data_IF_809459484456
#
_entry.id   IF_809459484456
#
_cell.length_a   1.000
_cell.length_b   1.000
_cell.length_c   1.000
_cell.angle_alpha   90.00
_cell.angle_beta   90.00
_cell.angle_gamma   90.00
#
_symmetry.space_group_name_H-M   'P 1'
#
loop_
_entity.id
_entity.type
_entity.pdbx_description
1 polymer ?
#
# COMPACT_ATOMS: atom_id res chain seq x y z
N UNK A 1 -4.38 27.13 6.07
CA UNK A 1 -4.05 25.55 6.55
C UNK A 1 -4.96 24.94 5.22
N UNK A 2 -3.53 24.33 4.76
CA UNK A 2 -4.00 23.10 3.69
C UNK A 2 -4.54 22.10 4.14
N UNK A 3 -5.69 21.48 4.14
CA UNK A 3 -5.85 20.04 4.17
C UNK A 3 -5.10 19.37 4.01
N UNK A 4 -4.73 18.42 5.44
CA UNK A 4 -3.72 17.19 5.36
C UNK A 4 -4.46 15.92 6.24
N UNK A 5 -4.17 14.68 5.44
CA UNK A 5 -4.58 13.47 6.00
C UNK A 5 -4.13 13.18 7.82
N UNK A 6 -2.63 12.80 7.49
CA UNK A 6 -1.84 12.77 9.11
C UNK A 6 -1.15 13.98 9.54
N UNK A 7 -0.98 14.94 9.35
CA UNK A 7 -0.32 16.35 9.39
C UNK A 7 1.10 16.00 9.64
N UNK A 8 1.86 17.50 10.17
CA UNK A 8 3.96 17.28 10.22
C UNK A 8 4.10 15.94 11.16
N UNK A 9 3.27 16.17 12.67
CA UNK A 9 3.87 15.35 13.32
C UNK A 9 3.70 14.17 13.44
N UNK A 10 2.51 13.66 12.67
CA UNK A 10 2.73 12.36 12.24
C UNK A 10 3.64 11.37 11.34
N UNK A 11 3.58 12.51 10.35
CA UNK A 11 4.55 12.16 9.36
C UNK A 11 6.07 12.50 9.83
N UNK A 12 6.46 13.22 10.93
CA UNK A 12 7.59 13.15 11.27
C UNK A 12 8.04 11.53 12.31
N UNK A 13 7.04 11.21 13.02
CA UNK A 13 6.33 10.14 13.93
C UNK A 13 6.83 9.18 13.31
N UNK A 14 6.21 9.21 12.02
CA UNK A 14 5.82 8.01 11.14
C UNK A 14 6.98 7.77 11.05
N UNK A 15 8.45 8.50 9.97
CA UNK A 15 9.35 8.65 9.21
C UNK A 15 10.41 7.65 10.47
N UNK A 16 10.45 8.70 11.26
CA UNK A 16 11.45 8.31 12.35
C UNK A 16 11.25 6.61 12.85
N UNK A 17 9.76 6.42 13.19
CA UNK A 17 9.59 4.95 13.34
C UNK A 17 9.87 4.30 12.47
N UNK A 18 10.07 4.21 10.88
CA UNK A 18 10.22 3.20 9.88
C UNK A 18 11.79 3.39 9.81
N UNK A 19 12.46 4.52 9.92
CA UNK A 19 14.13 4.68 10.14
C UNK A 19 14.83 3.50 11.21
N UNK A 20 13.85 3.76 12.38
CA UNK A 20 14.54 2.71 13.14
C UNK A 20 14.19 1.71 13.46
N UNK A 21 13.41 1.38 12.36
CA UNK A 21 13.39 -0.19 12.04
C UNK A 21 14.06 -0.89 11.36
N UNK A 22 14.51 -1.97 12.14
CA UNK A 22 15.63 -3.16 10.81
C UNK A 22 14.85 -4.20 10.23
N UNK A 23 13.79 -4.58 10.38
CA UNK A 23 12.77 -5.38 9.70
C UNK A 23 12.73 -5.28 8.48
N UNK A 24 12.98 -6.49 7.61
CA UNK A 24 12.83 -6.57 6.39
C UNK A 24 11.57 -5.74 5.35
N UNK A 25 10.47 -6.10 6.28
CA UNK A 25 9.29 -5.47 5.69
C UNK A 25 8.70 -4.54 6.77
N UNK A 26 8.21 -3.31 6.94
CA UNK A 26 7.30 -2.40 7.75
C UNK A 26 6.24 -2.19 6.60
N UNK A 27 4.93 -3.22 7.37
CA UNK A 27 3.75 -2.62 7.32
C UNK A 27 3.40 -0.84 8.16
N UNK A 28 2.65 -0.11 7.10
CA UNK A 28 1.86 1.06 7.50
C UNK A 28 0.64 0.83 7.30
N UNK A 29 -0.47 0.94 8.46
CA UNK A 29 -1.89 0.66 7.81
C UNK A 29 -2.27 1.97 8.07
N UNK A 30 -3.33 2.15 6.87
CA UNK A 30 -3.53 3.43 6.85
C UNK A 30 -5.10 3.57 5.87
N UNK A 31 -6.02 4.26 6.26
CA UNK A 31 -7.28 4.54 5.75
C UNK A 31 -7.45 4.56 4.46
N UNK A 32 -6.21 5.57 4.13
CA UNK A 32 -6.96 4.90 2.24
C UNK A 32 -5.74 5.02 1.20
N UNK A 33 -5.51 4.47 0.18
CA UNK A 33 -4.26 4.23 -0.68
C UNK A 33 -3.41 5.72 -0.52
N UNK A 34 -2.13 5.35 -0.40
CA UNK A 34 -1.05 6.12 -0.16
C UNK A 34 -0.59 6.48 -2.04
N UNK A 35 -0.20 4.97 -2.57
CA UNK A 35 0.55 5.45 -3.78
C UNK A 35 -0.15 5.17 -4.87
N UNK A 36 -1.17 4.83 -4.91
CA UNK A 36 -2.43 5.48 -6.18
C UNK A 36 -2.01 6.96 -6.53
N UNK A 37 -1.78 6.92 -8.06
CA UNK A 37 -2.09 8.45 -8.68
C UNK A 37 -3.24 8.72 -8.89
N UNK A 38 -4.27 8.12 -9.02
CA UNK A 38 -6.00 8.30 -9.44
C UNK A 38 -6.18 9.17 -8.19
N UNK A 39 -6.62 10.47 -8.06
CA UNK A 39 -7.03 11.48 -6.85
C UNK A 39 -8.51 11.69 -7.12
N UNK A 40 -8.88 10.41 -7.20
CA UNK A 40 -10.63 10.01 -7.29
C UNK A 40 -11.21 9.37 -6.29
N UNK A 41 -12.16 10.20 -5.67
CA UNK A 41 -12.89 9.65 -4.34
C UNK A 41 -11.54 9.70 -2.90
N UNK A 42 -12.10 9.30 -2.01
CA UNK A 42 -10.78 9.26 -0.62
C UNK A 42 -9.83 8.62 -0.97
N UNK A 43 -8.47 9.01 -1.44
CA UNK A 43 -7.33 8.59 -0.95
C UNK A 43 -6.32 9.71 -0.43
N UNK A 44 -4.69 9.37 -0.63
CA UNK A 44 -4.10 10.50 0.20
C UNK A 44 -3.30 11.01 -1.36
N UNK A 45 -3.90 10.63 -2.36
CA UNK A 45 -4.05 11.13 -3.87
C UNK A 45 -4.24 12.98 -3.52
N UNK A 46 -5.41 12.70 -3.11
CA UNK A 46 -6.16 14.10 -2.89
C UNK A 46 -5.32 15.25 -2.57
N UNK A 47 -4.19 15.10 -1.74
CA UNK A 47 -3.56 15.73 -0.21
C UNK A 47 -1.62 15.60 -0.91
N UNK A 48 -1.75 16.56 -2.49
CA UNK A 48 -0.32 15.77 -3.39
C UNK A 48 1.27 16.06 -2.94
N UNK A 49 0.87 17.49 -1.81
CA UNK A 49 1.77 17.50 -1.27
C UNK A 49 2.18 16.99 -0.23
N UNK A 50 1.24 16.53 1.13
CA UNK A 50 1.46 15.41 2.02
C UNK A 50 1.82 14.27 1.01
N UNK A 51 1.73 13.77 0.42
CA UNK A 51 1.83 12.65 -0.12
C UNK A 51 3.11 12.06 -0.99
N UNK A 52 3.58 13.54 -0.96
CA UNK A 52 4.92 13.65 -2.27
C UNK A 52 6.15 13.81 -1.05
N UNK A 53 5.51 14.69 0.33
CA UNK A 53 6.35 14.75 1.44
C UNK A 53 6.65 13.20 2.02
N UNK A 54 5.82 12.03 2.19
CA UNK A 54 6.18 11.01 2.37
C UNK A 54 6.93 10.21 1.98
N UNK A 55 6.63 10.53 0.04
CA UNK A 55 7.52 9.35 -0.95
C UNK A 55 9.24 9.69 -0.60
N UNK A 56 9.22 11.61 -0.61
CA UNK A 56 10.47 12.57 -0.49
C UNK A 56 11.31 11.93 0.79
N UNK A 57 10.94 12.08 1.95
CA UNK A 57 10.96 11.00 3.00
C UNK A 57 11.18 9.56 3.15
N UNK A 58 10.96 8.49 2.51
CA UNK A 58 11.39 7.63 2.16
C UNK A 58 12.69 7.32 1.35
N UNK A 59 12.32 8.40 0.58
CA UNK A 59 13.57 8.02 -0.81
C UNK A 59 15.12 8.83 0.28
N UNK A 60 15.00 10.11 0.50
CA UNK A 60 15.91 10.62 1.24
C UNK A 60 16.39 10.20 2.34
N UNK A 61 16.04 9.70 2.88
CA UNK A 61 16.53 8.61 4.49
C UNK A 61 16.83 7.30 3.57
N UNK A 62 16.76 6.96 2.68
CA UNK A 62 16.92 5.16 2.00
C UNK A 62 16.24 4.21 3.33
N UNK A 63 14.84 4.87 3.42
CA UNK A 63 13.67 3.58 3.88
C UNK A 63 13.35 2.71 3.13
N UNK A 64 14.15 1.55 3.76
CA UNK A 64 13.42 -0.02 2.60
C UNK A 64 12.24 -0.78 3.43
N UNK A 65 11.50 -1.52 2.23
CA UNK A 65 10.81 -2.42 2.69
C UNK A 65 9.30 -1.98 3.43
N UNK A 66 8.88 -0.96 2.82
CA UNK A 66 7.96 -0.16 3.02
C UNK A 66 6.43 -0.68 1.91
N UNK A 67 5.33 -1.42 3.24
CA UNK A 67 4.19 -1.67 2.46
C UNK A 67 2.76 -0.98 3.00
N UNK A 68 2.00 -0.40 2.23
CA UNK A 68 1.17 0.10 2.92
C UNK A 68 0.12 -0.71 2.37
N UNK A 69 -0.59 -0.55 3.79
CA UNK A 69 -2.12 -1.54 3.95
C UNK A 69 -3.24 -0.71 4.03
N UNK A 70 -3.92 -0.68 2.82
CA UNK A 70 -5.18 -0.05 2.87
C UNK A 70 -6.58 -0.47 2.52
N UNK A 71 -7.81 -0.15 2.77
CA UNK A 71 -9.04 -0.37 2.67
C UNK A 71 -10.01 0.75 1.78
N UNK A 72 -11.21 0.90 2.34
CA UNK A 72 -12.06 2.21 1.94
C UNK A 72 -12.64 2.03 0.38
N UNK A 73 -12.10 1.79 -0.77
CA UNK A 73 -12.22 1.57 -1.69
C UNK A 73 -12.81 0.73 -2.56
N UNK A 74 -13.83 -0.31 -1.76
CA UNK A 74 -14.15 -1.47 -2.22
C UNK A 74 -13.99 -1.98 -2.98
N UNK A 75 -12.43 -2.06 -3.33
CA UNK A 75 -11.98 -3.04 -4.34
C UNK A 75 -10.58 -3.18 -4.35
N UNK A 76 -9.71 -4.23 -4.46
CA UNK A 76 -8.78 -4.66 -4.10
C UNK A 76 -7.68 -4.69 -5.38
N UNK A 77 -6.31 -3.91 -4.95
CA UNK A 77 -5.50 -3.67 -5.92
C UNK A 77 -4.35 -3.81 -5.27
N UNK A 78 -2.97 -3.90 -6.04
CA UNK A 78 -1.55 -3.60 -5.39
C UNK A 78 -1.24 -2.92 -6.43
N UNK A 79 -0.54 -1.42 -5.92
CA UNK A 79 0.21 -0.41 -6.23
C UNK A 79 1.85 -1.03 -5.80
N UNK A 80 2.56 -1.06 -7.08
CA UNK A 80 4.51 -0.76 -6.71
C UNK A 80 4.61 0.60 -7.46
N UNK A 81 5.72 1.08 -6.45
CA UNK A 81 6.56 2.55 -6.92
C UNK A 81 7.71 2.25 -6.49
N UNK A 82 8.60 2.43 -7.72
CA UNK A 82 10.19 2.46 -7.58
C UNK A 82 10.70 3.70 -7.28
N UNK A 83 11.47 3.98 -6.56
CA UNK A 83 11.56 5.37 -6.02
C UNK A 83 12.88 5.52 -6.40
N UNK A 84 13.41 6.68 -7.07
CA UNK A 84 14.99 7.34 -7.84
C UNK A 84 16.18 6.93 -6.67
N UNK A 85 16.18 6.36 -6.22
CA UNK A 85 17.03 5.49 -5.52
C UNK A 85 16.90 3.87 -5.52
N UNK A 86 15.81 3.55 -5.83
CA UNK A 86 16.01 2.14 -6.61
C UNK A 86 15.29 1.50 -5.40
N UNK A 87 14.50 2.11 -4.94
CA UNK A 87 13.96 1.28 -3.17
C UNK A 87 12.42 1.95 -3.48
N UNK A 88 11.78 -0.01 -3.63
CA UNK A 88 10.27 -0.23 -3.95
C UNK A 88 9.62 0.25 -2.64
N UNK A 89 8.39 0.71 -3.09
CA UNK A 89 7.11 0.92 -2.21
C UNK A 89 6.08 0.30 -3.05
N UNK A 90 5.25 -0.16 -1.66
CA UNK A 90 4.38 -0.71 -1.82
C UNK A 90 2.63 0.09 -1.47
N UNK A 91 1.91 -0.82 -1.81
CA UNK A 91 0.37 -0.14 -1.36
C UNK A 91 -0.18 -1.70 -1.77
N UNK A 92 -0.91 -2.24 -0.58
CA UNK A 92 -2.32 -3.22 -0.82
C UNK A 92 -3.28 -2.97 -0.31
N UNK A 93 -4.13 -2.39 -1.21
CA UNK A 93 -5.59 -2.06 -0.92
C UNK A 93 -6.24 -3.07 -0.80
N UNK A 94 -7.35 -3.78 -0.02
CA UNK A 94 -8.09 -5.03 0.37
C UNK A 94 -9.01 -4.35 1.01
N UNK A 95 -10.23 -4.16 -0.03
CA UNK A 95 -11.73 -4.16 0.53
C UNK A 95 -12.36 -4.65 -1.34
N UNK A 96 -13.81 -5.27 -0.39
CA UNK A 96 -14.19 -5.15 0.92
C UNK A 96 -14.70 -6.46 1.35
N UNK A 97 -14.85 -6.29 2.16
CA UNK A 97 -15.04 -8.07 3.02
C UNK A 97 -16.36 -8.01 3.43
N UNK A 98 -17.53 -6.75 3.56
CA UNK A 98 -18.42 -6.60 3.59
C UNK A 98 -19.67 -6.03 3.06
N UNK A 99 -19.00 -4.87 2.76
CA UNK A 99 -19.70 -3.93 1.76
C UNK A 99 -19.60 -4.31 0.65
N UNK A 100 -20.34 -3.61 -0.42
CA UNK A 100 -20.74 -4.24 -1.95
C UNK A 100 -19.56 -3.89 -2.80
N UNK A 101 -18.71 -4.76 -3.58
CA UNK A 101 -17.78 -4.02 -4.26
C UNK A 101 -17.95 -2.44 -5.05
N UNK A 102 -16.99 -1.76 -5.31
CA UNK A 102 -16.97 -0.47 -5.92
C UNK A 102 -16.55 -0.77 -7.53
N UNK A 103 -16.16 0.02 -7.99
CA UNK A 103 -16.25 -0.19 -9.50
C UNK A 103 -15.13 0.77 -9.95
N UNK A 104 -13.83 0.45 -9.38
CA UNK A 104 -12.67 1.25 -10.08
C UNK A 104 -11.68 0.85 -11.21
N UNK A 105 -11.93 -0.44 -11.51
CA UNK A 105 -10.69 -1.09 -13.32
C UNK A 105 -10.78 0.19 -13.77
N UNK A 106 -11.35 0.72 -14.34
CA UNK A 106 -11.14 2.06 -15.44
C UNK A 106 -10.25 3.68 -14.42
N UNK A 107 -9.99 3.67 -13.01
CA UNK A 107 -9.39 4.61 -12.69
C UNK A 107 -8.09 4.69 -12.81
N UNK A 108 -7.55 5.70 -12.80
CA UNK A 108 -6.28 5.43 -13.63
C UNK A 108 -4.91 5.51 -13.20
N UNK A 109 -5.02 4.68 -12.17
CA UNK A 109 -4.02 4.09 -11.00
C UNK A 109 -2.92 3.87 -11.78
N UNK A 110 -1.67 4.60 -12.04
CA UNK A 110 -1.12 3.79 -13.57
C UNK A 110 0.15 2.88 -12.38
N UNK A 111 0.04 2.90 -11.61
CA UNK A 111 1.28 2.32 -10.56
C UNK A 111 0.75 1.19 -10.02
N UNK A 112 -0.51 0.61 -10.43
CA UNK A 112 -1.40 -0.38 -9.97
C UNK A 112 -0.56 -2.39 -10.73
N UNK A 113 -0.13 -3.02 -10.06
CA UNK A 113 0.49 -4.08 -10.60
C UNK A 113 -0.48 -4.96 -11.71
N UNK A 114 -0.03 -5.53 -12.26
CA UNK A 114 -0.86 -6.28 -13.31
C UNK A 114 -1.59 -7.37 -12.83
N UNK A 115 -2.91 -7.69 -13.09
CA UNK A 115 -3.33 -9.00 -13.10
C UNK A 115 -3.26 -9.00 -11.02
N UNK A 116 -3.47 -7.57 -10.31
CA UNK A 116 -3.85 -7.44 -8.89
C UNK A 116 -5.44 -7.25 -8.65
N UNK A 117 -6.37 -6.40 -9.50
CA UNK A 117 -7.27 -5.23 -9.55
C UNK A 117 -8.19 -7.03 -9.19
N UNK A 118 -9.30 -6.58 -7.85
CA UNK A 118 -10.37 -7.99 -7.78
C UNK A 118 -11.42 -6.77 -7.72
N UNK A 119 -12.90 -7.12 -7.90
CA UNK A 119 -13.99 -6.34 -8.21
C UNK A 119 -14.89 -7.11 -7.19
N UNK A 120 -14.41 -8.29 -6.15
CA UNK A 120 -15.75 -8.93 -5.35
C UNK A 120 -15.12 -8.91 -3.98
N UNK A 121 -15.99 -9.42 -2.86
CA UNK A 121 -15.63 -9.96 -1.70
C UNK A 121 -14.65 -10.41 -1.13
N UNK A 122 -13.50 -9.83 -0.89
CA UNK A 122 -12.56 -10.48 -0.57
C UNK A 122 -11.75 -10.16 1.10
N UNK A 123 -10.30 -11.11 1.21
CA UNK A 123 -9.59 -10.68 2.06
C UNK A 123 -8.03 -11.23 1.66
N UNK A 124 -6.92 -10.89 2.16
CA UNK A 124 -5.70 -10.95 2.12
C UNK A 124 -4.83 -11.83 3.05
N UNK A 125 -4.39 -12.36 2.86
CA UNK A 125 -3.48 -13.09 3.54
C UNK A 125 -1.92 -13.18 3.27
N UNK A 126 -0.92 -12.28 4.67
CA UNK A 126 -0.03 -12.03 4.27
C UNK A 126 1.18 -13.27 4.96
N UNK A 127 1.95 -14.13 4.39
CA UNK A 127 2.68 -15.07 4.67
C UNK A 127 4.32 -14.85 4.53
N UNK A 128 5.32 -14.78 5.44
CA UNK A 128 6.39 -14.56 5.88
C UNK A 128 7.18 -15.63 5.95
N UNK A 129 8.29 -16.47 5.05
CA UNK A 129 8.67 -17.82 5.16
C UNK A 129 10.51 -16.94 5.03
N UNK A 130 11.34 -17.83 5.55
CA UNK A 130 13.10 -17.40 5.56
C UNK A 130 13.61 -16.68 6.78
N UNK A 131 15.11 -17.39 6.32
CA UNK A 131 15.66 -16.58 7.84
C UNK A 131 15.69 -14.92 7.46
N UNK A 132 15.93 -14.40 8.83
CA UNK A 132 15.48 -12.78 8.63
C UNK A 132 16.40 -11.44 7.57
N UNK A 133 17.31 -12.08 7.01
CA UNK A 133 17.75 -11.07 5.78
C UNK A 133 17.79 -11.22 4.55
N UNK A 134 16.83 -12.77 4.54
CA UNK A 134 16.23 -13.22 3.51
C UNK A 134 14.94 -13.61 3.06
N UNK A 135 14.28 -12.92 4.28
CA UNK A 135 12.76 -13.25 4.19
C UNK A 135 11.82 -12.67 2.69
N UNK A 136 11.04 -13.79 2.56
CA UNK A 136 10.19 -13.52 1.07
C UNK A 136 8.62 -13.35 2.20
N UNK A 137 7.93 -12.26 1.69
CA UNK A 137 6.46 -11.92 2.14
C UNK A 137 5.50 -12.29 0.54
N UNK A 138 5.00 -13.48 0.79
CA UNK A 138 3.84 -13.57 -0.20
C UNK A 138 2.46 -13.04 -0.24
N UNK A 139 1.52 -12.72 -0.64
CA UNK A 139 0.18 -11.65 -0.73
C UNK A 139 -0.15 -12.62 -1.55
N UNK A 140 -1.83 -13.36 -0.70
CA UNK A 140 -2.31 -14.20 -1.28
C UNK A 140 -4.17 -13.63 -0.73
N UNK A 141 -4.47 -13.11 -1.87
CA UNK A 141 -6.00 -12.50 -1.91
C UNK A 141 -6.75 -13.72 -2.39
N UNK A 142 -7.90 -13.55 -1.49
CA UNK A 142 -8.83 -14.72 -1.28
C UNK A 142 -10.32 -14.25 -1.53
N UNK A 143 -11.41 -14.83 -2.06
CA UNK A 143 -12.70 -14.84 -2.03
C UNK A 143 -13.16 -15.25 -0.53
N UNK A 144 -14.05 -14.81 -0.30
CA UNK A 144 -14.87 -15.01 1.07
C UNK A 144 -15.15 -16.46 1.56
N UNK A 145 -15.45 -17.23 0.64
CA UNK A 145 -15.13 -18.78 0.21
C UNK A 145 -14.01 -19.41 0.66
N UNK A 146 -12.92 -18.47 0.77
CA UNK A 146 -11.09 -18.79 0.78
C UNK A 146 -10.58 -19.43 -0.35
N UNK A 147 -11.18 -19.44 -1.44
CA UNK A 147 -10.80 -19.66 -3.03
C UNK A 147 -9.57 -18.08 -3.42
N UNK A 148 -8.54 -18.64 -3.83
CA UNK A 148 -7.64 -17.91 -4.06
C UNK A 148 -8.04 -17.51 -4.91
N UNK A 149 -8.23 -15.92 -5.35
CA UNK A 149 -7.86 -15.26 -6.41
C UNK A 149 -6.74 -14.67 -7.15
N UNK A 150 -5.61 -13.84 -6.63
CA UNK A 150 -4.44 -14.02 -6.88
C UNK A 150 -3.25 -14.27 -5.60
N UNK A 151 -2.15 -14.13 -6.45
CA UNK A 151 -0.94 -14.35 -5.13
C UNK A 151 0.18 -14.15 -5.92
N UNK A 152 1.34 -13.21 -5.39
CA UNK A 152 2.21 -12.36 -5.73
C UNK A 152 3.73 -12.49 -4.49
N UNK A 153 4.50 -12.23 -4.54
CA UNK A 153 5.41 -12.05 -3.57
C UNK A 153 6.81 -10.74 -3.75
N UNK A 154 6.44 -10.50 -2.81
CA UNK A 154 7.12 -9.15 -2.61
C UNK A 154 8.46 -9.21 -2.90
N UNK A 155 9.15 -8.62 -3.72
CA UNK A 155 10.60 -8.50 -4.17
C UNK A 155 11.52 -7.97 -3.02
#
# INVERSE_FOLDING_TARGET
NEPQVLGQAQIDWLIQALRKSRAPYKFVVIGGQVLSNAAVYENVAQFPTERQQILDRLEVEDIRGVVFLSGDRHTTELSELTLDNGRKVYDLTVSPLTSGPGHAADEPNTLRVEGTYVEQRNYAVLSFEGPRKNRSCTIEVKSTEGASLWTKTLD
#
